data_IF_730939990418
#
_entry.id   IF_730939990418
#
_cell.length_a   1.000
_cell.length_b   1.000
_cell.length_c   1.000
_cell.angle_alpha   90.00
_cell.angle_beta   90.00
_cell.angle_gamma   90.00
#
_symmetry.space_group_name_H-M   'P 1'
#
loop_
_entity.id
_entity.type
_entity.pdbx_description
1 polymer ?
#
# COMPACT_ATOMS: atom_id res chain seq x y z
N UNK A 1 6.00 3.80 -14.37
CA UNK A 1 6.34 2.28 -13.85
C UNK A 1 5.43 2.01 -12.79
N UNK A 2 4.43 0.79 -13.35
CA UNK A 2 3.92 0.14 -12.62
C UNK A 2 4.48 -0.53 -11.05
N UNK A 3 4.21 -0.03 -10.18
CA UNK A 3 4.57 -0.10 -8.64
C UNK A 3 3.39 -1.68 -7.99
N UNK A 4 4.37 -2.65 -7.76
CA UNK A 4 3.49 -3.98 -7.37
C UNK A 4 2.65 -3.79 -5.99
N UNK A 5 1.53 -3.59 -5.94
CA UNK A 5 0.94 -4.03 -4.55
C UNK A 5 0.43 -5.56 -4.32
N UNK A 6 1.26 -6.05 -3.35
CA UNK A 6 1.20 -7.41 -2.60
C UNK A 6 -0.21 -7.47 -1.91
N UNK A 7 -1.34 -8.05 -2.06
CA UNK A 7 -2.61 -8.41 -1.34
C UNK A 7 -2.15 -8.90 -0.06
N UNK A 8 -2.72 -8.97 0.58
CA UNK A 8 -3.25 -9.58 2.20
C UNK A 8 -2.75 -10.94 1.75
N UNK A 9 -3.28 -11.62 0.76
CA UNK A 9 -3.66 -13.05 0.36
C UNK A 9 -1.84 -13.78 -0.11
N UNK A 10 -1.43 -13.08 -0.69
CA UNK A 10 -0.40 -12.96 -1.45
C UNK A 10 0.87 -12.85 -0.40
N UNK A 11 1.06 -12.07 0.64
CA UNK A 11 1.70 -11.94 1.81
C UNK A 11 2.02 -13.39 2.96
N UNK A 12 0.40 -13.79 3.03
CA UNK A 12 0.30 -15.12 4.01
C UNK A 12 1.19 -15.79 3.07
N UNK A 13 0.88 -16.37 1.79
CA UNK A 13 1.57 -16.94 0.54
C UNK A 13 3.46 -16.97 0.88
N UNK A 14 3.37 -15.81 0.62
CA UNK A 14 5.34 -15.42 0.93
C UNK A 14 5.53 -16.15 2.00
N UNK A 15 5.23 -15.65 2.71
CA UNK A 15 5.09 -16.21 4.18
C UNK A 15 5.17 -17.78 4.62
N UNK A 16 4.43 -18.15 4.44
CA UNK A 16 4.22 -19.89 4.72
C UNK A 16 4.85 -20.48 3.40
N UNK A 17 5.49 -20.22 1.95
CA UNK A 17 6.25 -20.54 1.82
C UNK A 17 7.59 -20.72 1.93
N UNK A 18 8.04 -19.21 2.52
CA UNK A 18 9.45 -19.33 3.09
C UNK A 18 9.46 -20.04 4.59
N UNK A 19 8.46 -20.19 5.66
CA UNK A 19 8.50 -20.71 6.76
C UNK A 19 8.33 -22.56 6.09
N UNK A 20 7.80 -22.88 5.18
CA UNK A 20 7.85 -24.38 4.44
C UNK A 20 9.42 -24.80 4.45
N UNK A 21 9.95 -23.86 3.48
CA UNK A 21 11.28 -24.47 2.99
C UNK A 21 12.18 -24.17 4.05
N UNK A 22 12.08 -23.58 5.27
CA UNK A 22 13.25 -23.41 6.46
C UNK A 22 12.77 -24.81 7.50
N UNK A 23 11.47 -24.83 7.53
CA UNK A 23 10.93 -26.27 8.20
C UNK A 23 11.69 -27.54 7.40
N UNK A 24 11.46 -27.54 5.90
CA UNK A 24 12.44 -28.63 5.40
C UNK A 24 13.73 -28.80 5.04
N UNK A 25 14.10 -27.30 4.99
CA UNK A 25 15.82 -27.93 5.06
C UNK A 25 16.24 -28.28 6.74
N UNK A 26 15.47 -27.57 7.56
CA UNK A 26 15.91 -28.00 8.80
C UNK A 26 15.60 -30.05 9.34
N UNK A 27 14.47 -29.98 8.93
CA UNK A 27 13.90 -31.12 8.67
C UNK A 27 14.89 -32.34 7.93
N UNK A 28 15.43 -32.03 6.88
CA UNK A 28 16.27 -32.35 6.32
C UNK A 28 17.99 -32.81 7.42
N UNK A 29 17.90 -31.96 7.60
CA UNK A 29 19.35 -32.21 8.43
C UNK A 29 19.28 -32.89 9.67
N UNK A 30 18.04 -33.16 9.63
CA UNK A 30 17.86 -34.22 11.22
C UNK A 30 17.79 -35.31 10.32
N UNK A 31 17.42 -35.60 9.35
CA UNK A 31 16.90 -37.01 9.11
C UNK A 31 18.77 -37.81 8.10
N UNK A 32 19.21 -36.67 7.91
CA UNK A 32 20.77 -36.97 7.45
C UNK A 32 21.37 -37.61 8.88
N UNK A 33 20.81 -37.40 9.84
CA UNK A 33 21.53 -37.99 11.34
C UNK A 33 22.75 -37.03 11.63
N UNK A 34 23.50 -36.18 10.73
CA UNK A 34 24.40 -34.72 10.99
C UNK A 34 24.18 -34.14 11.89
N UNK A 35 23.11 -33.89 13.20
CA UNK A 35 22.67 -33.33 14.23
C UNK A 35 22.97 -34.56 15.28
N UNK A 36 23.90 -34.49 16.16
CA UNK A 36 24.23 -34.92 17.10
C UNK A 36 24.71 -34.01 17.74
N UNK A 37 23.55 -34.13 18.93
CA UNK A 37 24.15 -32.74 19.53
C UNK A 37 25.39 -33.38 20.87
N UNK A 38 26.17 -32.45 21.13
CA UNK A 38 27.23 -33.19 22.15
C UNK A 38 26.90 -32.79 23.53
N UNK A 39 26.25 -33.25 24.24
CA UNK A 39 26.14 -32.79 25.87
C UNK A 39 27.45 -31.97 26.36
N UNK A 40 27.05 -31.00 26.79
CA UNK A 40 25.82 -30.09 27.34
C UNK A 40 25.04 -29.25 26.12
N UNK A 41 25.55 -29.08 25.22
CA UNK A 41 24.81 -28.01 24.11
C UNK A 41 23.73 -28.54 23.65
N UNK A 42 22.59 -28.28 23.15
CA UNK A 42 21.55 -28.33 22.14
C UNK A 42 22.09 -28.17 20.68
N UNK A 43 22.84 -27.45 20.16
CA UNK A 43 23.66 -27.02 18.91
C UNK A 43 24.59 -27.97 18.76
N UNK A 44 25.08 -27.84 17.62
CA UNK A 44 25.54 -29.05 16.92
C UNK A 44 27.28 -28.09 17.05
N UNK A 45 28.03 -28.66 17.29
CA UNK A 45 29.23 -28.04 17.19
C UNK A 45 30.00 -27.91 16.28
N UNK A 46 29.88 -28.50 15.17
CA UNK A 46 30.50 -28.40 14.06
C UNK A 46 29.41 -27.17 12.98
N UNK A 47 31.04 -25.90 12.99
CA UNK A 47 30.74 -24.52 12.42
C UNK A 47 29.72 -25.02 10.81
N UNK A 48 30.09 -26.07 10.31
CA UNK A 48 29.60 -26.04 8.76
C UNK A 48 27.69 -26.45 9.18
N UNK A 49 27.48 -26.60 10.33
CA UNK A 49 26.01 -26.87 10.17
C UNK A 49 25.82 -25.66 10.87
N UNK A 50 26.09 -25.58 11.62
CA UNK A 50 25.52 -24.07 12.38
C UNK A 50 25.53 -22.71 11.37
N UNK A 51 26.62 -22.57 10.37
CA UNK A 51 26.78 -21.80 9.10
C UNK A 51 25.22 -22.31 8.59
N UNK A 52 25.06 -23.25 7.90
CA UNK A 52 23.81 -23.81 7.02
C UNK A 52 22.68 -23.34 7.90
N UNK A 53 22.04 -23.78 9.17
CA UNK A 53 21.07 -23.20 10.09
C UNK A 53 21.22 -21.73 9.88
N UNK A 54 22.37 -21.25 10.24
CA UNK A 54 22.26 -19.61 10.12
C UNK A 54 21.56 -19.18 8.51
N UNK A 55 22.20 -20.21 8.03
CA UNK A 55 21.93 -19.16 6.43
C UNK A 55 20.51 -19.32 6.01
N UNK A 56 20.05 -20.41 6.37
CA UNK A 56 18.79 -20.62 6.71
C UNK A 56 17.77 -20.06 7.10
N UNK A 57 18.13 -19.94 8.03
CA UNK A 57 16.71 -18.76 8.49
C UNK A 57 16.99 -17.10 8.65
N UNK A 58 18.24 -16.78 7.58
CA UNK A 58 18.62 -15.52 7.24
C UNK A 58 17.34 -15.57 5.78
N UNK A 59 17.64 -16.40 5.10
CA UNK A 59 16.87 -16.56 3.68
C UNK A 59 15.51 -16.78 3.92
N UNK A 60 15.16 -17.16 5.02
CA UNK A 60 13.73 -17.64 5.49
C UNK A 60 13.41 -16.21 5.86
N UNK A 61 13.58 -15.58 6.53
CA UNK A 61 13.41 -13.66 6.63
C UNK A 61 13.49 -12.66 5.80
N UNK A 62 14.40 -12.81 4.85
CA UNK A 62 14.77 -12.13 4.05
C UNK A 62 13.75 -12.04 2.71
N UNK A 63 13.12 -13.11 2.35
CA UNK A 63 12.19 -12.87 1.11
C UNK A 63 10.70 -12.64 1.61
N UNK A 64 10.37 -12.75 2.84
CA UNK A 64 9.01 -12.04 3.07
C UNK A 64 9.60 -9.89 3.68
N UNK A 65 10.50 -10.19 4.09
CA UNK A 65 11.29 -8.65 4.29
C UNK A 65 10.83 -7.95 2.98
N UNK A 66 11.62 -8.07 1.93
CA UNK A 66 10.95 -7.50 0.71
C UNK A 66 9.96 -6.92 0.09
N UNK A 67 9.16 -7.59 0.46
CA UNK A 67 7.85 -8.09 0.13
C UNK A 67 7.07 -6.89 1.11
N UNK A 68 7.51 -6.88 2.29
CA UNK A 68 6.79 -6.21 3.36
C UNK A 68 7.45 -4.41 2.38
N UNK A 69 8.60 -4.29 2.49
CA UNK A 69 9.60 -2.84 2.09
C UNK A 69 8.80 -2.64 0.84
N UNK A 70 8.74 -3.34 0.24
CA UNK A 70 7.67 -2.94 -1.46
C UNK A 70 6.51 -2.66 -1.33
N UNK A 71 5.76 -3.33 -0.08
CA UNK A 71 4.39 -2.64 -0.06
C UNK A 71 4.71 -1.11 0.89
N UNK A 72 5.50 -1.68 1.62
CA UNK A 72 5.23 0.03 2.47
C UNK A 72 5.61 1.22 1.80
N UNK A 73 6.48 1.01 1.05
CA UNK A 73 7.17 2.05 -0.43
C UNK A 73 5.84 2.41 -1.10
N UNK A 74 4.58 1.07 -1.82
CA UNK A 74 3.80 1.68 -2.34
C UNK A 74 2.49 2.46 -1.44
N UNK A 75 2.34 2.39 -0.69
CA UNK A 75 1.27 2.55 0.61
C UNK A 75 1.54 4.27 0.60
N UNK A 76 3.06 4.75 1.14
CA UNK A 76 3.80 5.50 1.06
C UNK A 76 3.32 6.41 0.33
N UNK A 77 3.58 6.25 -1.11
CA UNK A 77 3.24 6.56 -2.53
C UNK A 77 2.35 6.93 -3.20
N UNK A 78 1.08 5.51 -2.76
CA UNK A 78 -0.39 6.39 -2.97
C UNK A 78 -0.69 7.00 -1.79
N UNK A 79 -0.57 7.47 -0.58
CA UNK A 79 -0.85 8.24 0.27
C UNK A 79 -0.12 9.83 -0.33
N UNK A 80 0.94 10.03 -0.38
CA UNK A 80 1.34 11.06 -0.85
C UNK A 80 0.67 11.83 -2.24
N UNK A 81 0.87 10.76 -3.00
CA UNK A 81 0.16 11.19 -4.47
C UNK A 81 -1.39 11.53 -4.21
N UNK A 82 -2.44 10.96 -3.01
CA UNK A 82 -3.49 10.96 -2.81
C UNK A 82 -3.93 12.57 -2.57
N UNK A 83 -3.19 13.02 -1.34
CA UNK A 83 -2.91 14.07 -0.43
C UNK A 83 -2.53 15.45 -1.64
N UNK A 84 -1.34 15.10 -2.87
CA UNK A 84 -1.37 16.11 -3.78
C UNK A 84 -2.65 16.25 -4.60
N UNK A 85 -3.07 14.95 -5.05
CA UNK A 85 -4.73 15.29 -5.42
C UNK A 85 -5.37 15.69 -4.56
N UNK A 86 -5.45 15.77 -3.33
CA UNK A 86 -6.73 16.58 -3.04
C UNK A 86 -6.04 18.19 -3.01
N UNK A 87 -5.25 18.09 -2.30
CA UNK A 87 -4.59 19.98 -2.86
C UNK A 87 -4.95 20.49 -4.23
N UNK A 88 -4.45 19.73 -5.11
CA UNK A 88 -4.54 20.44 -6.66
C UNK A 88 -5.81 20.28 -6.56
N UNK A 89 -7.07 19.29 -6.47
CA UNK A 89 -8.59 19.77 -6.41
C UNK A 89 -8.95 21.03 -5.74
N UNK A 90 -8.42 21.26 -4.06
CA UNK A 90 -8.61 22.53 -3.28
C UNK A 90 -8.43 23.79 -4.64
N UNK A 91 -7.03 23.91 -4.75
CA UNK A 91 -6.63 25.10 -5.67
C UNK A 91 -7.27 25.32 -7.09
N UNK A 92 -7.83 24.18 -7.68
CA UNK A 92 -8.76 24.34 -9.25
C UNK A 92 -10.20 24.54 -8.40
N UNK A 93 -10.41 24.87 -7.34
CA UNK A 93 -11.92 24.98 -6.85
C UNK A 93 -11.76 26.25 -6.50
N UNK A 94 -10.65 26.93 -5.38
CA UNK A 94 -10.15 28.11 -5.59
C UNK A 94 -10.01 29.34 -6.55
N UNK A 95 -9.51 28.69 -7.39
CA UNK A 95 -9.49 29.54 -9.12
C UNK A 95 -10.73 29.54 -9.57
N UNK A 96 -12.01 29.07 -8.99
CA UNK A 96 -13.50 28.77 -9.54
C UNK A 96 -13.95 27.83 -10.46
N UNK A 97 -12.95 26.39 -10.38
CA UNK A 97 -13.27 25.63 -11.47
C UNK A 97 -14.23 24.72 -10.16
N UNK A 98 -15.48 24.14 -10.90
CA UNK A 98 -16.57 23.28 -10.09
C UNK A 98 -15.39 21.41 -9.93
N UNK A 99 -15.81 20.97 -9.20
CA UNK A 99 -14.91 19.90 -8.56
C UNK A 99 -14.59 18.99 -9.45
N UNK A 100 -16.12 19.06 -10.30
CA UNK A 100 -15.39 17.60 -11.78
C UNK A 100 -14.36 18.66 -12.89
N UNK A 101 -14.76 19.57 -12.77
CA UNK A 101 -13.97 20.39 -14.17
C UNK A 101 -12.34 20.31 -13.40
N UNK A 102 -12.09 20.78 -12.20
CA UNK A 102 -11.05 20.15 -11.42
C UNK A 102 -10.63 18.57 -11.28
N UNK A 103 -11.53 18.04 -11.18
CA UNK A 103 -10.66 16.45 -11.34
C UNK A 103 -10.51 16.27 -12.67
N UNK A 104 -11.45 16.80 -13.91
CA UNK A 104 -10.66 16.57 -15.22
C UNK A 104 -9.60 16.99 -15.90
N UNK A 105 -9.16 18.13 -15.17
CA UNK A 105 -7.62 18.80 -15.43
C UNK A 105 -6.77 18.07 -14.74
N UNK A 106 -7.07 17.66 -13.30
CA UNK A 106 -5.91 16.59 -12.54
C UNK A 106 -6.55 15.14 -13.34
N UNK A 107 -6.80 14.58 -14.14
CA UNK A 107 -7.10 13.02 -15.00
C UNK A 107 -6.22 13.09 -15.96
N UNK A 108 -5.86 14.48 -16.74
CA UNK A 108 -5.10 14.69 -17.21
C UNK A 108 -3.40 14.17 -17.11
N UNK A 109 -3.12 15.11 -15.69
CA UNK A 109 -1.86 15.09 -15.20
C UNK A 109 -1.52 13.53 -14.48
N UNK A 110 -0.07 13.43 -14.61
CA UNK A 110 0.47 11.98 -13.82
C UNK A 110 0.66 12.63 -12.70
N UNK A 111 -0.27 11.45 -11.89
CA UNK A 111 -0.28 11.05 -10.51
C UNK A 111 0.31 9.47 -9.61
N UNK A 112 1.45 9.44 -10.20
CA UNK A 112 2.16 8.21 -10.18
C UNK A 112 0.84 7.05 -10.22
N UNK A 113 0.71 5.72 -9.24
CA UNK A 113 -0.21 4.79 -8.84
C UNK A 113 -1.26 5.12 -8.21
N UNK A 114 -2.06 6.67 -8.40
CA UNK A 114 -3.03 6.83 -8.11
C UNK A 114 -3.66 7.76 -9.62
N UNK A 115 -2.98 7.65 -10.66
CA UNK A 115 -3.50 8.16 -12.17
C UNK A 115 -4.64 7.43 -12.28
N UNK A 116 -4.06 5.93 -12.52
CA UNK A 116 -5.08 5.03 -12.85
C UNK A 116 -6.37 5.11 -12.61
N UNK A 117 -6.34 5.25 -11.10
CA UNK A 117 -7.66 5.09 -10.11
C UNK A 117 -8.05 6.23 -10.67
N UNK A 118 -7.77 7.70 -10.91
CA UNK A 118 -8.58 8.95 -11.31
C UNK A 118 -9.11 9.30 -12.41
N UNK A 119 -8.28 7.92 -13.65
CA UNK A 119 -8.91 8.44 -14.76
C UNK A 119 -9.64 7.50 -14.83
N UNK A 120 -9.61 6.04 -14.21
CA UNK A 120 -11.10 5.14 -14.15
C UNK A 120 -11.87 6.04 -13.87
N UNK A 121 -11.90 6.46 -12.34
CA UNK A 121 -13.15 7.30 -11.99
C UNK A 121 -13.91 7.65 -13.09
N UNK A 122 -12.75 9.17 -13.28
CA UNK A 122 -13.33 10.15 -14.43
C UNK A 122 -14.32 9.64 -15.88
N UNK A 123 -13.66 8.19 -15.70
CA UNK A 123 -14.32 7.68 -16.97
C UNK A 123 -15.56 6.95 -16.40
N UNK A 124 -15.55 6.49 -15.83
CA UNK A 124 -16.91 6.12 -15.43
C UNK A 124 -17.91 6.85 -14.95
N UNK A 125 -17.52 8.58 -14.57
CA UNK A 125 -18.13 9.24 -14.09
C UNK A 125 -18.66 9.65 -15.99
N UNK A 126 -17.84 10.20 -16.52
CA UNK A 126 -18.06 10.44 -18.00
C UNK A 126 -19.26 9.74 -18.68
N UNK A 127 -19.35 7.98 -18.18
CA UNK A 127 -20.22 6.82 -19.12
C UNK A 127 -21.42 7.23 -18.07
N UNK A 128 -21.88 8.06 -17.09
CA UNK A 128 -22.95 8.48 -16.51
C UNK A 128 -23.27 7.29 -15.39
N UNK A 129 -22.19 7.25 -14.66
CA UNK A 129 -21.86 6.52 -13.21
C UNK A 129 -22.25 7.85 -12.04
N UNK A 130 -23.18 7.85 -10.82
CA UNK A 130 -22.65 9.00 -9.55
C UNK A 130 -21.34 9.43 -9.76
N UNK A 131 -21.18 10.67 -9.46
CA UNK A 131 -19.56 11.02 -9.14
C UNK A 131 -19.16 10.25 -7.82
N UNK A 132 -20.09 10.52 -6.82
CA UNK A 132 -19.88 9.55 -5.50
C UNK A 132 -19.24 8.21 -5.77
N UNK A 133 -20.17 8.09 -5.99
CA UNK A 133 -19.96 6.09 -6.62
C UNK A 133 -19.06 6.19 -6.96
N UNK A 134 -18.48 6.90 -8.35
CA UNK A 134 -17.02 6.68 -8.90
C UNK A 134 -15.88 6.87 -8.21
N UNK A 135 -15.97 7.87 -7.53
CA UNK A 135 -14.86 8.15 -6.55
C UNK A 135 -14.58 7.05 -5.08
N UNK A 136 -15.52 6.93 -5.04
CA UNK A 136 -15.84 6.05 -3.92
C UNK A 136 -15.02 4.30 -4.47
N UNK A 137 -15.19 3.97 -5.59
CA UNK A 137 -14.63 3.22 -6.28
C UNK A 137 -13.11 2.98 -6.29
N UNK A 138 -12.66 4.45 -6.86
CA UNK A 138 -11.03 4.77 -6.84
C UNK A 138 -10.76 4.21 -5.57
N UNK A 139 -11.08 4.86 -4.82
CA UNK A 139 -10.15 4.62 -3.15
C UNK A 139 -10.72 3.27 -2.69
N UNK A 140 -11.65 2.06 -3.30
CA UNK A 140 -11.88 0.99 -3.01
C UNK A 140 -10.63 -0.01 -3.68
N UNK A 141 -10.75 0.44 -5.09
CA UNK A 141 -9.07 0.00 -6.14
C UNK A 141 -8.19 -0.03 -5.52
N UNK A 142 -7.54 1.42 -5.26
CA UNK A 142 -6.37 1.63 -4.40
C UNK A 142 -5.86 0.78 -3.05
N UNK A 143 -6.58 0.20 -2.50
CA UNK A 143 -6.62 -1.20 -1.79
C UNK A 143 -5.99 -0.55 0.14
N UNK A 144 -5.73 0.98 -0.17
CA UNK A 144 -5.05 1.45 1.47
C UNK A 144 -6.23 2.05 2.30
N UNK A 145 -6.19 1.71 3.33
CA UNK A 145 -7.28 2.51 4.34
C UNK A 145 -7.32 3.93 4.09
N UNK A 146 -6.48 4.68 3.89
CA UNK A 146 -5.95 6.00 3.52
C UNK A 146 -6.92 6.79 2.27
N UNK A 147 -6.88 5.79 1.38
CA UNK A 147 -7.32 5.91 0.05
C UNK A 147 -9.00 5.73 -0.08
N UNK A 148 -9.78 4.91 1.10
CA UNK A 148 -10.73 4.76 1.19
C UNK A 148 -11.33 6.37 2.19
N UNK A 149 -10.60 6.74 3.23
CA UNK A 149 -11.06 7.86 3.38
C UNK A 149 -11.17 9.28 2.49
N UNK A 150 -10.05 9.24 2.07
CA UNK A 150 -9.70 10.42 1.27
C UNK A 150 -11.02 11.01 0.01
N UNK A 151 -11.51 9.05 -0.44
CA UNK A 151 -12.46 9.23 -0.94
C UNK A 151 -13.48 9.46 -0.93
N UNK A 152 -13.92 8.98 0.54
CA UNK A 152 -15.25 9.12 1.04
C UNK A 152 -15.00 10.68 1.38
N UNK A 153 -14.02 11.62 1.99
CA UNK A 153 -14.22 12.82 2.35
C UNK A 153 -14.67 13.74 0.97
N UNK A 154 -13.96 13.36 -0.08
CA UNK A 154 -14.29 13.38 -1.74
C UNK A 154 -15.46 13.49 -1.84
N UNK A 155 -16.35 12.42 -1.80
CA UNK A 155 -17.40 12.17 -2.15
C UNK A 155 -18.77 13.34 -1.12
N UNK A 156 -18.26 13.09 0.28
CA UNK A 156 -19.02 13.90 1.14
C UNK A 156 -18.93 15.50 0.91
N UNK A 157 -17.66 16.11 0.29
CA UNK A 157 -17.30 17.77 0.16
C UNK A 157 -18.03 17.75 -1.31
N UNK A 158 -18.42 17.33 -2.39
CA UNK A 158 -19.01 17.21 -3.78
C UNK A 158 -20.56 16.89 -3.22
N UNK A 159 -21.31 16.48 -2.58
CA UNK A 159 -22.74 16.29 -2.00
C UNK A 159 -22.77 17.82 -0.86
N UNK A 160 -22.07 18.35 -0.56
CA UNK A 160 -21.83 19.55 0.30
C UNK A 160 -21.81 20.37 -0.15
N UNK A 161 -21.06 21.03 -1.47
CA UNK A 161 -21.85 21.54 -2.55
C UNK A 161 -21.09 22.90 -2.35
N UNK A 162 -21.50 24.15 -1.74
CA UNK A 162 -20.94 25.17 -1.07
C UNK A 162 -19.95 25.23 0.12
N UNK A 163 -19.69 23.71 0.55
CA UNK A 163 -18.34 24.39 1.30
C UNK A 163 -17.28 23.02 1.26
N UNK A 164 -17.27 22.83 -0.10
CA UNK A 164 -16.24 21.52 -0.81
C UNK A 164 -15.18 22.24 -0.48
N UNK A 165 -14.32 23.34 -0.69
CA UNK A 165 -13.21 23.84 -0.05
C UNK A 165 -12.49 23.86 1.13
N UNK A 166 -13.88 24.20 2.03
CA UNK A 166 -13.57 24.34 3.34
C UNK A 166 -13.37 22.96 4.09
N UNK A 167 -14.42 21.62 4.16
CA UNK A 167 -14.22 20.87 4.03
C UNK A 167 -13.03 20.00 3.72
N UNK A 168 -12.68 19.88 2.45
CA UNK A 168 -11.47 19.54 1.71
C UNK A 168 -9.96 20.17 2.25
N UNK A 169 -9.81 21.24 2.78
CA UNK A 169 -8.98 21.90 3.26
C UNK A 169 -8.67 21.57 4.85
N UNK A 170 -9.71 21.60 5.53
CA UNK A 170 -9.72 20.76 6.98
C UNK A 170 -9.38 19.28 6.82
N UNK A 171 -9.49 18.59 5.51
CA UNK A 171 -8.70 17.26 5.63
C UNK A 171 -7.60 17.24 5.05
N UNK A 172 -6.92 17.99 4.22
CA UNK A 172 -5.76 18.32 4.01
C UNK A 172 -4.91 18.42 5.62
N UNK A 173 -4.89 19.80 5.86
CA UNK A 173 -4.28 20.18 7.68
C UNK A 173 -4.61 19.16 8.36
N UNK A 174 -5.37 18.39 8.26
CA UNK A 174 -5.64 17.23 9.48
C UNK A 174 -4.33 16.03 8.75
N UNK A 175 -4.59 15.60 7.64
CA UNK A 175 -3.66 14.69 7.37
C UNK A 175 -2.40 15.20 7.30
N UNK A 176 -1.92 16.40 7.09
CA UNK A 176 -0.73 16.83 7.29
C UNK A 176 -0.59 16.75 8.45
N UNK A 177 -0.94 17.51 9.46
CA UNK A 177 -0.63 17.06 11.35
C UNK A 177 -0.40 15.24 11.38
N UNK A 178 -0.99 14.57 10.73
CA UNK A 178 -0.94 13.03 10.59
C UNK A 178 0.38 12.77 9.94
N UNK A 179 0.75 13.15 9.04
CA UNK A 179 1.97 12.80 8.41
C UNK A 179 3.43 13.65 8.92
N UNK A 180 3.22 14.67 9.60
CA UNK A 180 4.04 15.25 10.52
C UNK A 180 4.27 14.62 11.56
N UNK A 181 3.70 14.11 12.43
CA UNK A 181 3.81 13.20 13.54
C UNK A 181 4.14 11.72 13.17
N UNK A 182 4.70 11.22 11.75
CA UNK A 182 4.55 9.79 11.37
C UNK A 182 6.39 9.27 10.77
#
# INVERSE_FOLDING_TARGET
MNMLYFTKRQRICVWVISVLISIVTLFSLVTLGVYVPQPPYLIPLKPEINNIIALTLIISIFSPSIVEIVNIKYVKKVNKDLLRLVRDIISGISSGLTMTKALEEIAADKYGPVSEGIKKSFSRFMLGEDFTKSILNMGKELGTTESKQISMILATSYESGAKVADVLSAADSFFRTIEDFR
#
